data_IF_364240185278
#
_entry.id   IF_364240185278
#
_cell.length_a   1.000
_cell.length_b   1.000
_cell.length_c   1.000
_cell.angle_alpha   90.00
_cell.angle_beta   90.00
_cell.angle_gamma   90.00
#
_symmetry.space_group_name_H-M   'P 1'
#
loop_
_entity.id
_entity.type
_entity.pdbx_description
1 polymer ?
#
# COMPACT_ATOMS: atom_id res chain seq x y z
N UNK A 1 -24.37 -21.32 -2.44
CA UNK A 1 -25.80 -20.47 -3.28
C UNK A 1 -26.16 -19.76 -4.40
N UNK A 2 -25.17 -19.31 -5.10
CA UNK A 2 -25.29 -18.80 -6.47
C UNK A 2 -24.92 -19.72 -7.82
N UNK A 3 -24.76 -21.06 -7.21
CA UNK A 3 -24.81 -22.60 -7.94
C UNK A 3 -26.44 -22.70 -8.02
N UNK A 4 -27.06 -23.34 -7.03
CA UNK A 4 -27.86 -23.99 -6.96
C UNK A 4 -29.35 -22.49 -7.70
N UNK A 5 -28.72 -21.40 -7.47
CA UNK A 5 -30.16 -20.54 -8.22
C UNK A 5 -29.94 -20.44 -9.69
N UNK A 6 -28.55 -20.31 -10.25
CA UNK A 6 -28.18 -19.96 -11.39
C UNK A 6 -29.23 -21.76 -11.87
N UNK A 7 -29.16 -22.96 -11.03
CA UNK A 7 -29.65 -24.34 -11.79
C UNK A 7 -30.62 -24.35 -11.51
N UNK A 8 -31.83 -23.41 -10.41
CA UNK A 8 -33.36 -23.29 -10.69
C UNK A 8 -33.05 -22.17 -11.70
N UNK A 9 -32.92 -21.29 -12.16
CA UNK A 9 -33.33 -20.49 -13.41
C UNK A 9 -32.61 -20.99 -14.48
N UNK A 10 -31.93 -22.36 -14.93
CA UNK A 10 -31.73 -22.35 -16.02
C UNK A 10 -33.42 -23.70 -16.09
N UNK A 11 -33.64 -24.17 -15.37
CA UNK A 11 -34.52 -25.22 -14.98
C UNK A 11 -36.17 -24.67 -15.01
N UNK A 12 -36.24 -23.54 -14.43
CA UNK A 12 -37.30 -22.48 -15.13
C UNK A 12 -37.50 -22.01 -16.60
N UNK A 13 -35.80 -21.72 -16.83
CA UNK A 13 -36.04 -21.14 -18.13
C UNK A 13 -35.93 -22.52 -19.53
N UNK A 14 -35.85 -23.14 -18.99
CA UNK A 14 -35.97 -24.68 -19.86
C UNK A 14 -37.49 -25.18 -19.77
N UNK A 15 -38.35 -24.60 -19.06
CA UNK A 15 -39.53 -24.96 -18.77
C UNK A 15 -40.23 -24.96 -20.11
N UNK A 16 -41.85 -24.97 -20.78
CA UNK A 16 -42.34 -24.30 -21.59
C UNK A 16 -43.23 -22.90 -21.44
N UNK A 17 -43.35 -22.66 -20.10
CA UNK A 17 -43.66 -21.44 -19.55
C UNK A 17 -41.97 -20.47 -19.55
N UNK A 18 -41.30 -20.43 -18.64
CA UNK A 18 -39.73 -19.51 -18.53
C UNK A 18 -39.29 -19.43 -19.93
N UNK A 19 -39.31 -20.84 -21.17
CA UNK A 19 -38.53 -20.33 -22.07
C UNK A 19 -39.06 -18.91 -23.32
N UNK A 20 -40.46 -18.75 -22.77
CA UNK A 20 -40.95 -17.67 -23.42
C UNK A 20 -40.85 -16.13 -22.86
N UNK A 21 -40.19 -15.99 -21.65
CA UNK A 21 -39.74 -14.98 -21.04
C UNK A 21 -38.23 -14.73 -21.08
N UNK A 22 -38.19 -13.00 -21.21
CA UNK A 22 -36.38 -12.75 -21.24
C UNK A 22 -35.96 -12.95 -19.63
N UNK A 23 -36.84 -12.16 -18.82
CA UNK A 23 -36.64 -12.39 -17.48
C UNK A 23 -37.81 -12.61 -16.57
N UNK A 24 -37.49 -13.10 -15.28
CA UNK A 24 -38.23 -13.69 -14.21
C UNK A 24 -39.52 -13.11 -14.02
N UNK A 25 -40.68 -13.17 -14.62
CA UNK A 25 -41.58 -12.24 -14.37
C UNK A 25 -41.92 -12.54 -12.88
N UNK A 26 -42.76 -11.46 -12.26
CA UNK A 26 -42.91 -11.28 -10.40
C UNK A 26 -43.76 -11.91 -9.92
N UNK A 27 -44.43 -12.45 -10.60
CA UNK A 27 -45.52 -13.63 -10.00
C UNK A 27 -44.50 -15.38 -9.41
N UNK A 28 -43.57 -15.52 -10.38
CA UNK A 28 -42.59 -16.94 -10.22
C UNK A 28 -41.58 -16.52 -9.77
N UNK A 29 -41.12 -15.04 -9.49
CA UNK A 29 -40.24 -15.24 -8.54
C UNK A 29 -40.01 -15.81 -7.05
N UNK A 30 -41.07 -15.13 -6.61
CA UNK A 30 -41.26 -15.94 -5.02
C UNK A 30 -41.59 -17.33 -5.07
N UNK A 31 -41.51 -17.91 -6.17
CA UNK A 31 -41.90 -19.37 -5.95
C UNK A 31 -40.24 -20.28 -6.38
N UNK A 32 -39.40 -19.74 -7.18
CA UNK A 32 -38.39 -19.95 -7.47
C UNK A 32 -37.25 -19.29 -6.23
N UNK A 33 -37.58 -18.20 -5.62
CA UNK A 33 -37.28 -17.83 -4.26
C UNK A 33 -37.13 -18.87 -2.93
N UNK A 34 -38.36 -19.35 -2.94
CA UNK A 34 -39.10 -20.40 -2.06
C UNK A 34 -38.15 -21.83 -2.36
N UNK A 35 -38.13 -22.34 -3.59
CA UNK A 35 -37.25 -23.60 -3.92
C UNK A 35 -35.68 -23.49 -3.39
N UNK A 36 -35.44 -21.85 -3.83
CA UNK A 36 -33.97 -21.88 -3.95
C UNK A 36 -33.38 -21.88 -1.86
N UNK A 37 -34.41 -21.25 -1.08
CA UNK A 37 -34.44 -21.17 0.14
C UNK A 37 -34.45 -22.57 1.00
N UNK A 38 -35.23 -23.76 0.61
CA UNK A 38 -35.75 -25.11 0.96
C UNK A 38 -34.49 -25.74 0.80
N UNK A 39 -33.45 -25.80 -0.95
CA UNK A 39 -32.23 -26.15 -0.98
C UNK A 39 -31.16 -25.74 -0.09
N UNK A 40 -31.56 -24.80 -0.22
CA UNK A 40 -29.85 -23.95 0.81
C UNK A 40 -30.50 -24.87 2.35
N UNK A 41 -31.40 -25.32 2.67
CA UNK A 41 -31.44 -25.36 4.52
C UNK A 41 -31.19 -27.15 4.82
N UNK A 42 -31.09 -27.82 3.24
CA UNK A 42 -30.64 -28.74 3.61
C UNK A 42 -28.89 -28.41 4.25
N UNK A 43 -27.86 -27.56 3.56
CA UNK A 43 -26.48 -27.27 4.24
C UNK A 43 -26.69 -26.41 5.19
N UNK A 44 -27.28 -25.43 5.46
CA UNK A 44 -27.77 -24.64 6.31
C UNK A 44 -26.55 -24.51 7.90
N UNK A 45 -27.29 -25.63 8.16
CA UNK A 45 -26.10 -25.92 9.37
C UNK A 45 -24.58 -25.54 9.25
N UNK A 46 -23.95 -27.17 8.08
CA UNK A 46 -23.08 -27.00 7.82
C UNK A 46 -22.19 -25.72 7.43
N UNK A 47 -22.84 -24.30 6.65
CA UNK A 47 -22.59 -23.20 6.17
C UNK A 47 -22.81 -22.45 7.14
N UNK A 48 -23.37 -22.82 8.27
CA UNK A 48 -23.19 -21.59 9.56
C UNK A 48 -21.72 -22.22 10.21
N UNK A 49 -21.29 -23.39 10.38
CA UNK A 49 -20.26 -24.19 11.48
C UNK A 49 -18.99 -23.47 10.43
N UNK A 50 -19.59 -23.65 9.29
CA UNK A 50 -17.89 -23.06 8.50
C UNK A 50 -17.96 -21.58 8.12
N UNK A 51 -18.79 -20.75 8.48
CA UNK A 51 -18.47 -19.59 8.89
C UNK A 51 -18.00 -19.16 10.07
N UNK A 52 -18.61 -19.56 11.04
CA UNK A 52 -18.30 -19.71 11.98
C UNK A 52 -16.89 -20.37 12.48
N UNK A 53 -15.80 -21.25 11.92
CA UNK A 53 -14.93 -21.54 11.70
C UNK A 53 -13.97 -20.90 12.04
N UNK A 54 -13.04 -19.77 11.18
CA UNK A 54 -12.71 -18.93 11.49
C UNK A 54 -12.45 -18.28 12.89
N UNK A 55 -13.70 -17.92 12.91
CA UNK A 55 -13.79 -17.00 14.49
C UNK A 55 -13.53 -17.72 16.00
N UNK A 56 -13.42 -19.10 15.20
CA UNK A 56 -12.67 -19.89 16.63
C UNK A 56 -14.55 -20.30 18.16
N UNK A 57 -15.39 -19.57 17.51
CA UNK A 57 -17.02 -19.79 17.70
C UNK A 57 -17.35 -21.28 17.42
N UNK A 58 -17.24 -22.02 16.66
CA UNK A 58 -17.47 -23.29 16.54
C UNK A 58 -16.51 -24.37 15.51
N UNK A 59 -15.77 -25.17 15.74
CA UNK A 59 -16.06 -25.78 16.97
C UNK A 59 -15.35 -24.71 17.73
N UNK A 60 -15.70 -24.51 19.50
CA UNK A 60 -14.83 -23.58 20.42
C UNK A 60 -13.45 -23.96 20.03
N UNK A 61 -12.68 -22.79 19.63
CA UNK A 61 -11.19 -22.83 19.45
C UNK A 61 -10.44 -21.73 19.70
N UNK A 62 -10.01 -20.88 20.59
CA UNK A 62 -9.85 -19.68 20.49
C UNK A 62 -8.08 -19.56 19.87
N UNK A 63 -7.73 -20.52 19.64
CA UNK A 63 -6.05 -20.56 18.56
C UNK A 63 -6.54 -20.19 17.09
N UNK A 64 -7.72 -20.72 16.64
CA UNK A 64 -8.26 -19.90 15.37
C UNK A 64 -8.38 -18.01 15.53
N UNK A 65 -8.39 -17.67 16.46
CA UNK A 65 -8.46 -15.66 16.52
C UNK A 65 -7.18 -15.73 16.78
N UNK A 66 -6.25 -16.37 18.22
CA UNK A 66 -5.20 -16.30 18.43
C UNK A 66 -3.81 -16.12 17.26
N UNK A 67 -3.93 -16.81 16.12
CA UNK A 67 -2.84 -17.16 15.39
C UNK A 67 -3.21 -16.15 14.41
N UNK A 68 -4.48 -15.93 14.07
CA UNK A 68 -4.88 -14.50 13.37
C UNK A 68 -4.31 -12.98 13.64
N UNK A 69 -4.25 -12.87 15.06
CA UNK A 69 -4.07 -11.39 15.46
C UNK A 69 -2.34 -10.94 14.90
N UNK A 70 -1.93 -9.74 15.01
CA UNK A 70 -1.04 -9.12 14.09
C UNK A 70 0.27 -10.00 15.09
N UNK A 71 0.02 -9.81 16.27
CA UNK A 71 1.24 -9.87 17.23
C UNK A 71 1.80 -11.63 16.85
N UNK A 72 0.52 -12.58 16.88
CA UNK A 72 1.10 -13.73 16.65
C UNK A 72 1.50 -14.09 15.19
N UNK A 73 0.99 -13.37 14.37
CA UNK A 73 1.83 -13.32 13.04
C UNK A 73 2.95 -12.84 12.53
N UNK A 74 3.64 -11.51 13.66
CA UNK A 74 4.88 -11.01 13.79
C UNK A 74 5.67 -12.00 14.35
N UNK A 75 5.67 -12.23 15.43
CA UNK A 75 6.19 -13.18 16.62
C UNK A 75 6.42 -14.65 15.75
N UNK A 76 5.75 -14.84 15.15
CA UNK A 76 5.79 -16.41 14.55
C UNK A 76 6.13 -16.22 12.61
N UNK A 77 6.74 -14.74 12.10
CA UNK A 77 7.03 -14.66 10.93
C UNK A 77 8.71 -15.08 11.11
N UNK A 78 8.66 -16.05 10.16
CA UNK A 78 10.36 -16.44 10.03
C UNK A 78 11.26 -15.07 10.41
N UNK A 79 12.32 -15.00 11.32
CA UNK A 79 13.36 -14.15 11.28
C UNK A 79 13.16 -13.54 9.88
N UNK A 80 13.92 -14.38 8.91
CA UNK A 80 14.26 -14.32 7.65
C UNK A 80 12.73 -13.33 7.07
N UNK A 81 11.78 -13.41 6.97
CA UNK A 81 10.67 -12.51 6.67
C UNK A 81 10.79 -11.13 7.57
N UNK A 82 11.11 -10.83 8.13
CA UNK A 82 11.53 -9.76 9.34
C UNK A 82 12.49 -9.45 8.36
N UNK A 83 13.57 -9.86 8.91
CA UNK A 83 14.68 -9.19 7.77
C UNK A 83 14.42 -9.04 7.07
N UNK A 84 13.89 -9.58 5.91
CA UNK A 84 14.28 -9.74 4.48
C UNK A 84 12.75 -7.74 4.13
N UNK A 85 11.54 -8.64 4.70
CA UNK A 85 10.78 -7.20 4.27
C UNK A 85 11.12 -5.89 4.92
N UNK A 86 11.59 -5.78 6.13
CA UNK A 86 12.64 -5.02 6.63
C UNK A 86 13.83 -3.95 6.01
N UNK A 87 14.86 -5.23 5.62
CA UNK A 87 15.91 -4.66 5.20
C UNK A 87 15.54 -3.98 3.59
N UNK A 88 14.49 -4.62 3.07
CA UNK A 88 13.89 -4.03 1.63
C UNK A 88 13.53 -2.72 1.93
N UNK A 89 12.80 -2.54 3.25
CA UNK A 89 12.02 -1.47 3.27
C UNK A 89 12.66 -0.45 3.42
N UNK A 90 13.76 -0.49 4.65
CA UNK A 90 14.78 -0.11 4.67
C UNK A 90 15.81 0.82 3.82
N UNK A 91 16.09 -0.34 2.52
CA UNK A 91 16.21 0.35 1.36
C UNK A 91 15.85 1.13 0.41
N UNK A 92 14.40 1.24 0.65
CA UNK A 92 13.55 1.63 -0.69
C UNK A 92 13.34 3.06 0.20
N UNK A 93 13.13 3.18 1.72
CA UNK A 93 13.62 4.09 2.33
C UNK A 93 14.42 5.36 2.03
N UNK A 94 16.07 4.87 2.18
CA UNK A 94 17.35 5.55 1.63
C UNK A 94 16.95 5.97 0.39
N UNK A 95 17.08 5.17 -0.51
CA UNK A 95 16.35 5.56 -2.26
C UNK A 95 15.53 6.73 -2.07
N UNK A 96 14.93 6.89 -1.72
CA UNK A 96 13.77 7.98 -1.32
C UNK A 96 14.76 8.88 -1.04
N UNK A 97 15.08 9.01 0.55
CA UNK A 97 15.79 9.96 0.79
C UNK A 97 16.68 10.42 -0.09
N UNK A 98 17.86 9.57 -0.75
CA UNK A 98 18.38 9.96 -1.40
C UNK A 98 18.22 10.79 -2.84
N UNK A 99 17.22 10.43 -3.31
CA UNK A 99 16.52 10.77 -4.57
C UNK A 99 16.11 12.35 -4.27
N UNK A 100 15.29 12.61 -3.11
CA UNK A 100 14.77 13.77 -2.49
C UNK A 100 16.24 14.95 -1.59
N UNK A 101 17.17 13.73 -0.81
CA UNK A 101 18.39 14.82 -0.90
C UNK A 101 19.28 14.99 -2.32
N UNK A 102 19.43 14.58 -2.71
CA UNK A 102 20.06 14.80 -4.30
C UNK A 102 19.20 15.71 -4.58
N UNK A 103 20.29 17.28 -4.32
CA UNK A 103 19.95 18.78 -5.08
C UNK A 103 19.43 18.59 -6.41
N UNK A 104 18.45 18.04 -7.11
CA UNK A 104 17.79 18.37 -8.41
C UNK A 104 18.37 19.93 -8.57
N UNK A 105 19.65 20.15 -9.56
CA UNK A 105 19.86 21.62 -9.73
C UNK A 105 18.73 21.93 -10.96
N UNK A 106 17.70 22.33 -10.00
CA UNK A 106 16.29 23.02 -10.79
C UNK A 106 16.69 24.44 -11.81
N UNK A 107 17.39 23.68 -12.93
CA UNK A 107 17.40 24.97 -13.83
C UNK A 107 16.26 25.53 -14.01
N UNK A 108 16.35 26.89 -13.45
CA UNK A 108 15.44 28.17 -13.66
C UNK A 108 15.19 28.30 -15.16
N UNK A 109 14.01 27.87 -15.54
CA UNK A 109 13.22 27.64 -16.73
C UNK A 109 13.83 29.59 -16.82
N UNK A 110 14.65 30.01 -17.95
CA UNK A 110 14.82 31.34 -18.85
C UNK A 110 13.49 31.52 -19.44
N UNK A 111 13.03 33.07 -18.43
CA UNK A 111 11.92 33.43 -19.84
C UNK A 111 12.10 34.26 -20.32
N UNK A 112 11.07 33.88 -21.55
CA UNK A 112 11.45 34.90 -22.76
C UNK A 112 10.58 36.17 -22.75
N UNK A 113 12.12 37.00 -22.77
CA UNK A 113 12.06 38.67 -22.68
C UNK A 113 10.75 38.78 -23.99
N UNK A 114 9.54 39.42 -23.80
CA UNK A 114 8.47 39.57 -25.00
C UNK A 114 8.35 41.13 -24.99
N UNK A 115 8.71 41.77 -25.96
CA UNK A 115 8.13 43.12 -25.83
C UNK A 115 6.67 43.45 -25.99
N UNK A 116 5.74 44.37 -25.09
CA UNK A 116 4.04 45.19 -25.19
C UNK A 116 3.85 44.76 -26.59
N UNK A 117 2.59 44.46 -26.74
CA UNK A 117 2.09 44.72 -27.81
C UNK A 117 2.37 42.64 -29.01
N UNK A 118 3.25 42.30 -28.55
CA UNK A 118 3.82 40.66 -29.27
C UNK A 118 2.72 39.76 -28.75
N UNK A 119 2.21 39.09 -29.66
CA UNK A 119 1.79 37.15 -29.24
C UNK A 119 2.71 36.53 -29.70
N UNK A 120 2.50 35.74 -28.44
CA UNK A 120 3.31 34.36 -28.95
C UNK A 120 3.00 33.35 -28.94
N UNK A 121 3.16 32.45 -30.31
CA UNK A 121 2.36 30.98 -30.06
C UNK A 121 3.22 29.98 -30.46
N UNK A 122 2.96 28.69 -30.09
CA UNK A 122 4.28 27.41 -29.65
C UNK A 122 4.94 26.96 -30.62
N UNK A 123 4.59 27.87 -31.56
CA UNK A 123 6.14 27.49 -32.81
C UNK A 123 7.57 28.45 -31.96
N UNK A 124 7.53 29.36 -31.28
CA UNK A 124 8.32 30.40 -30.95
C UNK A 124 9.33 29.86 -30.04
N UNK A 125 8.41 29.20 -28.99
CA UNK A 125 9.50 28.05 -28.34
C UNK A 125 10.25 27.41 -28.33
N UNK A 126 10.52 26.83 -30.07
CA UNK A 126 11.09 25.67 -30.54
C UNK A 126 12.36 25.92 -31.20
N UNK A 127 11.75 27.86 -31.86
CA UNK A 127 12.88 28.01 -32.52
C UNK A 127 14.22 28.55 -31.30
N UNK A 128 13.64 29.12 -30.22
CA UNK A 128 14.92 29.74 -29.26
C UNK A 128 16.14 28.46 -28.85
N UNK A 129 15.61 27.37 -29.25
CA UNK A 129 16.79 26.40 -28.60
C UNK A 129 17.76 26.27 -29.29
N UNK A 130 17.48 26.43 -30.84
CA UNK A 130 18.37 26.17 -32.37
C UNK A 130 19.91 27.24 -32.62
N UNK A 131 19.38 28.66 -31.80
CA UNK A 131 19.64 29.57 -32.11
C UNK A 131 21.12 29.86 -31.41
N UNK A 132 21.17 29.44 -30.04
CA UNK A 132 22.45 29.27 -29.38
C UNK A 132 23.80 27.99 -29.09
N UNK A 133 23.56 27.04 -30.52
CA UNK A 133 24.61 26.54 -30.48
C UNK A 133 25.70 26.77 -31.37
N UNK A 134 26.34 27.45 -31.08
CA UNK A 134 27.81 28.00 -30.55
C UNK A 134 28.53 28.92 -29.94
N UNK A 135 29.54 28.37 -29.56
CA UNK A 135 30.57 29.08 -28.51
C UNK A 135 30.02 28.79 -26.94
N UNK A 136 30.75 27.80 -26.01
CA UNK A 136 32.14 28.09 -25.44
C UNK A 136 32.55 26.48 -25.08
N UNK A 137 33.78 26.49 -25.35
CA UNK A 137 34.85 24.92 -24.52
C UNK A 137 35.09 25.54 -23.46
N UNK A 138 35.50 24.63 -22.81
CA UNK A 138 36.40 24.71 -21.58
C UNK A 138 36.97 23.20 -21.15
N UNK A 139 38.22 23.28 -21.97
CA UNK A 139 39.17 23.04 -21.27
C UNK A 139 39.45 23.22 -19.46
N UNK A 140 40.30 22.09 -19.50
CA UNK A 140 40.58 21.35 -18.17
C UNK A 140 41.61 21.78 -17.74
N UNK A 141 41.94 22.33 -16.74
CA UNK A 141 43.10 22.93 -15.92
C UNK A 141 43.35 22.70 -14.78
N UNK A 142 44.25 21.85 -14.43
CA UNK A 142 43.97 21.64 -13.02
C UNK A 142 44.71 22.83 -12.29
N UNK A 143 44.61 22.63 -10.85
CA UNK A 143 45.37 22.83 -9.39
C UNK A 143 44.43 24.47 -8.79
N UNK A 144 44.32 23.74 -7.45
CA UNK A 144 44.46 24.55 -6.52
C UNK A 144 43.80 23.92 -5.12
N UNK A 145 44.81 23.22 -4.34
CA UNK A 145 43.85 23.65 -3.06
C UNK A 145 44.83 24.62 -2.16
N UNK A 146 43.90 25.84 -1.92
CA UNK A 146 44.22 25.64 -0.27
C UNK A 146 42.79 26.09 0.53
N UNK A 147 42.28 26.75 1.60
CA UNK A 147 42.87 26.16 3.06
C UNK A 147 42.02 26.30 3.98
N UNK A 148 41.99 26.12 5.47
CA UNK A 148 41.25 25.88 6.65
C UNK A 148 40.79 27.20 6.92
N UNK A 149 39.29 27.16 7.39
CA UNK A 149 38.37 28.00 8.59
C UNK A 149 37.46 27.44 9.32
N UNK A 150 37.68 26.48 10.41
CA UNK A 150 36.85 26.58 11.01
C UNK A 150 36.14 27.75 11.73
N UNK A 151 34.92 27.71 12.58
CA UNK A 151 34.92 28.43 14.02
C UNK A 151 34.20 27.86 14.75
N UNK A 152 34.27 27.28 15.72
CA UNK A 152 33.76 26.85 16.91
C UNK A 152 32.88 28.34 17.88
N UNK A 153 31.64 27.59 18.00
CA UNK A 153 30.93 28.46 19.42
C UNK A 153 29.94 27.25 20.09
N UNK A 154 30.34 27.11 21.40
CA UNK A 154 29.74 26.95 22.22
C UNK A 154 28.01 27.19 22.23
N UNK A 155 26.90 26.59 23.08
CA UNK A 155 27.49 25.55 24.25
C UNK A 155 26.31 25.54 25.10
N UNK A 156 25.73 24.30 25.37
CA UNK A 156 24.50 24.17 26.11
C UNK A 156 24.79 23.01 26.75
N UNK A 157 24.68 22.88 28.08
CA UNK A 157 24.59 21.52 29.15
C UNK A 157 23.32 21.47 29.61
N UNK A 158 22.92 20.48 30.01
CA UNK A 158 22.34 19.83 31.46
C UNK A 158 22.05 18.64 31.43
N UNK A 159 22.02 17.87 32.28
CA UNK A 159 22.78 16.42 32.30
C UNK A 159 20.90 15.73 32.73
N UNK A 160 20.85 14.54 32.89
CA UNK A 160 20.42 13.39 34.09
C UNK A 160 19.01 13.06 33.58
N UNK A 161 18.66 11.45 33.24
CA UNK A 161 19.09 10.84 33.99
C UNK A 161 18.55 9.49 32.90
N UNK A 162 19.68 8.35 33.42
CA UNK A 162 19.45 6.98 32.86
C UNK A 162 18.70 5.69 33.91
N UNK A 163 17.67 5.66 33.88
CA UNK A 163 17.58 4.59 35.43
C UNK A 163 17.46 3.29 34.32
N UNK A 164 18.91 2.90 34.93
CA UNK A 164 18.69 0.83 33.93
C UNK A 164 18.27 -0.02 35.12
N UNK A 165 16.90 -0.47 34.73
CA UNK A 165 16.26 -1.49 35.45
C UNK A 165 16.79 -2.58 35.37
N UNK A 166 17.21 -2.78 36.84
CA UNK A 166 18.13 -4.27 36.92
C UNK A 166 17.00 -5.25 36.66
N UNK A 167 17.80 -6.47 36.19
CA UNK A 167 17.34 -8.02 35.66
C UNK A 167 16.27 -8.62 36.26
N UNK A 168 16.53 -8.18 37.80
CA UNK A 168 16.02 -9.07 39.14
C UNK A 168 14.61 -8.07 38.75
N UNK A 169 13.88 -6.90 38.95
CA UNK A 169 12.45 -6.24 38.45
C UNK A 169 11.67 -7.22 37.52
N UNK A 170 12.80 -7.68 35.92
CA UNK A 170 11.84 -8.11 34.82
C UNK A 170 11.70 -9.12 35.24
N UNK A 171 12.03 -10.15 35.95
CA UNK A 171 11.56 -12.00 36.65
C UNK A 171 9.91 -11.37 37.35
N UNK A 172 9.95 -10.45 38.27
CA UNK A 172 8.87 -10.73 39.47
C UNK A 172 7.49 -10.31 38.46
N UNK A 173 7.79 -9.43 37.20
CA UNK A 173 6.76 -9.08 36.43
C UNK A 173 6.33 -10.31 35.28
N UNK A 174 6.88 -11.07 35.11
CA UNK A 174 6.48 -12.37 34.33
C UNK A 174 6.18 -13.53 35.15
N UNK A 175 5.58 -12.96 36.48
CA UNK A 175 4.84 -14.40 37.35
C UNK A 175 3.54 -14.25 37.91
N UNK A 176 2.63 -12.67 37.36
CA UNK A 176 1.91 -13.09 37.88
C UNK A 176 0.56 -13.04 36.61
#
# INVERSE_FOLDING_TARGET
>A
MKEKWRKILNEWKANGRGSKFSSVPKDEFPGLLKELMSQLQEKAIDNLKSGFRKTGIFPIDRQQVLNRLCNTIITNASETVRENVGNTFIEHLKKVRQEATTVRQIRRKKRLNVPPGKSISSTDFMNNENAEAQLITPSIDEDNIPDGTQPSTSGHKTNSDTDEISEDEIMIMISL
#
